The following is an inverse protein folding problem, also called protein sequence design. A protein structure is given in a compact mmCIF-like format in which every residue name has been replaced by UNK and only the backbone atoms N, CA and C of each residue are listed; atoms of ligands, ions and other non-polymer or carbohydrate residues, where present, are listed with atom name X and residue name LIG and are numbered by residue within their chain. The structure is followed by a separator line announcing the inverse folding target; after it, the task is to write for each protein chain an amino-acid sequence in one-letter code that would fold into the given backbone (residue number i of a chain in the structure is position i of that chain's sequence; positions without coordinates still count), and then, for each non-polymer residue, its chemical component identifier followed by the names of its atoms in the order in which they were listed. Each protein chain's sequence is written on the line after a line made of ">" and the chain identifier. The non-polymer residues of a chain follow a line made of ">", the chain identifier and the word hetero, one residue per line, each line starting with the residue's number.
data_IF_337090116382
#
_entry.id   IF_337090116382
#
_cell.length_a   1.000
_cell.length_b   1.000
_cell.length_c   1.000
_cell.angle_alpha   90.00
_cell.angle_beta   90.00
_cell.angle_gamma   90.00
#
_symmetry.space_group_name_H-M   'P 1'
#
loop_
_entity.id
_entity.type
_entity.pdbx_description
1 polymer ?
#
# COMPACT_ATOMS: atom_id res chain seq x y z
N UNK A 1 -26.26 6.42 5.47
CA UNK A 1 -26.23 7.10 4.05
C UNK A 1 -25.65 8.38 4.22
N UNK A 2 -24.20 8.87 3.51
CA UNK A 2 -23.93 10.25 3.63
C UNK A 2 -24.72 11.32 2.65
N UNK A 3 -25.40 12.40 3.57
CA UNK A 3 -25.83 13.21 2.36
C UNK A 3 -24.99 13.63 1.02
N UNK A 4 -24.82 13.92 0.10
CA UNK A 4 -24.46 14.26 -0.66
C UNK A 4 -23.95 15.94 -0.35
N UNK A 5 -22.86 16.67 -0.95
CA UNK A 5 -22.88 18.23 -0.92
C UNK A 5 -23.91 18.76 -1.27
N UNK A 6 -24.58 19.55 -0.69
CA UNK A 6 -25.52 20.60 -1.39
C UNK A 6 -24.75 21.41 -2.35
N UNK A 7 -25.28 22.05 -3.30
CA UNK A 7 -25.33 22.50 -4.89
C UNK A 7 -24.47 23.89 -3.99
N UNK A 8 -24.88 24.67 -2.96
CA UNK A 8 -23.91 25.80 -2.57
C UNK A 8 -22.30 25.41 -2.06
N UNK A 9 -22.54 24.03 -1.37
CA UNK A 9 -21.45 23.05 -1.21
C UNK A 9 -20.33 23.17 -2.54
N UNK A 10 -20.92 22.63 -3.73
CA UNK A 10 -20.43 22.54 -5.00
C UNK A 10 -20.02 24.21 -5.47
N UNK A 11 -20.85 24.94 -5.21
CA UNK A 11 -20.40 26.13 -6.00
C UNK A 11 -19.72 26.98 -4.93
N UNK A 12 -19.53 26.92 -4.20
CA UNK A 12 -18.05 27.04 -2.86
C UNK A 12 -16.62 26.02 -3.04
N UNK A 13 -16.74 25.15 -3.73
CA UNK A 13 -15.84 24.12 -3.58
C UNK A 13 -15.30 24.38 -5.15
N UNK A 14 -16.04 24.46 -6.12
CA UNK A 14 -15.39 25.03 -7.49
C UNK A 14 -14.82 26.44 -7.77
N UNK A 15 -15.27 27.45 -6.52
CA UNK A 15 -14.13 28.44 -6.35
C UNK A 15 -14.95 29.74 -7.21
N UNK A 16 -16.28 29.84 -7.32
CA UNK A 16 -16.57 30.29 -8.05
C UNK A 16 -17.21 32.08 -7.25
N UNK A 17 -16.83 32.20 -6.03
CA UNK A 17 -16.76 33.14 -5.46
C UNK A 17 -15.55 33.77 -6.32
N UNK A 18 -15.78 35.00 -7.00
CA UNK A 18 -14.88 35.84 -7.83
C UNK A 18 -14.33 36.98 -6.97
N UNK A 19 -12.83 36.70 -6.98
CA UNK A 19 -11.84 37.07 -6.28
C UNK A 19 -11.95 38.52 -6.47
N UNK A 20 -12.75 39.30 -6.89
CA UNK A 20 -12.87 40.66 -7.44
C UNK A 20 -14.13 41.34 -6.61
N UNK A 21 -14.76 40.29 -5.38
CA UNK A 21 -15.25 41.20 -4.08
C UNK A 21 -14.26 41.69 -3.19
N UNK A 22 -13.10 40.42 -3.25
CA UNK A 22 -12.39 40.21 -2.15
C UNK A 22 -11.33 41.78 -2.00
N UNK A 23 -11.03 42.18 -3.12
CA UNK A 23 -10.13 43.62 -3.48
C UNK A 23 -10.67 44.45 -2.57
N UNK A 24 -12.17 44.61 -2.28
CA UNK A 24 -12.76 46.14 -1.60
C UNK A 24 -12.35 45.83 -0.55
N UNK A 25 -12.17 44.41 0.08
CA UNK A 25 -11.97 44.84 1.21
C UNK A 25 -10.53 44.69 1.92
N UNK A 26 -9.31 44.22 1.06
CA UNK A 26 -7.99 44.30 1.33
C UNK A 26 -7.38 45.33 1.44
N UNK A 27 -8.48 46.67 0.75
CA UNK A 27 -8.40 48.31 1.07
C UNK A 27 -8.17 48.51 2.49
N UNK A 28 -8.80 47.84 3.46
CA UNK A 28 -9.06 47.66 5.35
C UNK A 28 -7.54 47.38 5.36
N UNK A 29 -6.59 47.40 6.52
CA UNK A 29 -6.19 47.33 7.79
C UNK A 29 -7.03 46.00 8.48
N UNK A 30 -7.74 45.12 8.23
CA UNK A 30 -8.51 44.23 8.86
C UNK A 30 -7.73 43.08 9.52
N UNK A 31 -7.91 43.31 10.94
CA UNK A 31 -7.22 42.35 11.24
C UNK A 31 -8.06 40.85 11.41
N UNK A 32 -7.43 39.88 10.57
CA UNK A 32 -8.21 38.70 10.17
C UNK A 32 -8.53 37.79 10.90
N UNK A 33 -7.52 37.95 12.33
CA UNK A 33 -7.76 36.61 13.36
C UNK A 33 -8.95 37.10 14.37
N UNK A 34 -9.20 38.40 14.40
CA UNK A 34 -10.57 38.80 15.21
C UNK A 34 -11.58 38.99 13.97
N UNK A 35 -11.72 38.63 13.03
CA UNK A 35 -12.88 38.48 11.78
C UNK A 35 -12.83 37.12 12.04
N UNK A 36 -11.83 36.15 12.28
CA UNK A 36 -12.08 34.59 12.54
C UNK A 36 -12.33 34.50 13.55
N UNK A 37 -12.16 35.02 14.69
CA UNK A 37 -12.68 34.94 15.72
C UNK A 37 -14.33 35.21 16.25
N UNK A 38 -14.35 36.08 15.64
CA UNK A 38 -16.11 36.21 15.77
C UNK A 38 -16.83 35.73 15.00
N UNK A 39 -16.48 35.08 13.39
CA UNK A 39 -16.86 34.29 12.82
C UNK A 39 -16.69 32.42 13.90
N UNK A 40 -15.68 32.49 14.42
CA UNK A 40 -15.61 30.65 15.71
C UNK A 40 -17.13 31.36 16.73
N UNK A 41 -16.76 32.14 17.19
CA UNK A 41 -17.84 32.97 18.26
C UNK A 41 -19.74 32.53 17.65
N UNK A 42 -19.52 33.19 16.45
CA UNK A 42 -21.00 32.72 15.85
C UNK A 42 -21.43 31.40 15.49
N UNK A 43 -20.10 30.44 15.14
CA UNK A 43 -20.20 29.60 14.65
C UNK A 43 -20.59 28.64 15.91
N UNK A 44 -20.53 28.97 16.86
CA UNK A 44 -20.89 28.68 18.71
C UNK A 44 -22.45 28.55 18.46
N UNK A 45 -23.18 29.50 18.38
CA UNK A 45 -24.62 30.17 18.44
C UNK A 45 -25.70 29.98 17.52
N UNK A 46 -25.20 29.28 16.25
CA UNK A 46 -25.65 30.05 15.30
C UNK A 46 -25.88 28.54 14.07
N UNK A 47 -27.09 27.66 13.79
CA UNK A 47 -26.44 26.79 12.50
C UNK A 47 -26.37 27.31 11.57
N UNK A 48 -25.62 26.74 10.56
CA UNK A 48 -24.81 27.02 9.56
C UNK A 48 -25.75 27.53 8.69
N UNK A 49 -27.15 26.72 8.66
CA UNK A 49 -28.09 27.40 7.13
C UNK A 49 -28.73 28.41 7.88
N UNK A 50 -28.93 28.91 9.27
CA UNK A 50 -29.66 30.30 9.21
C UNK A 50 -28.68 31.44 9.22
N UNK A 51 -27.41 31.33 8.40
CA UNK A 51 -26.37 32.64 8.44
C UNK A 51 -26.59 33.24 7.49
N UNK A 52 -26.61 34.79 7.21
CA UNK A 52 -26.82 35.57 6.09
C UNK A 52 -25.39 35.20 5.47
N UNK A 53 -25.55 35.17 3.96
CA UNK A 53 -24.21 34.80 3.16
C UNK A 53 -22.98 35.35 3.45
N UNK A 54 -23.27 36.86 3.56
CA UNK A 54 -22.06 37.59 4.00
C UNK A 54 -21.21 37.21 4.62
N UNK A 55 -22.28 36.63 5.72
CA UNK A 55 -21.48 36.28 7.15
C UNK A 55 -20.76 34.88 7.13
N UNK A 56 -21.32 34.36 5.78
CA UNK A 56 -20.38 32.82 5.62
C UNK A 56 -19.29 33.13 4.71
N UNK A 57 -19.24 33.59 3.60
CA UNK A 57 -18.25 34.94 2.78
C UNK A 57 -17.31 35.18 3.32
N UNK A 58 -17.53 35.89 4.78
CA UNK A 58 -16.70 36.72 6.02
C UNK A 58 -16.03 36.04 6.51
N UNK A 59 -16.53 35.09 7.21
CA UNK A 59 -16.08 33.75 7.65
C UNK A 59 -14.91 33.20 6.68
N UNK A 60 -15.66 32.67 5.48
CA UNK A 60 -14.01 31.92 4.33
C UNK A 60 -13.50 33.12 4.27
N UNK A 61 -13.40 34.49 3.72
CA UNK A 61 -12.20 35.38 3.40
C UNK A 61 -11.19 35.45 4.54
N UNK A 62 -11.91 35.56 5.85
CA UNK A 62 -10.78 35.52 7.19
C UNK A 62 -10.02 34.36 7.39
N UNK A 63 -10.90 33.24 7.37
CA UNK A 63 -10.18 31.94 7.60
C UNK A 63 -8.45 31.59 6.27
N UNK A 64 -9.39 31.87 4.82
CA UNK A 64 -8.31 31.88 3.99
C UNK A 64 -7.51 33.29 4.23
N UNK A 65 -7.54 34.40 4.66
CA UNK A 65 -6.64 35.22 4.62
C UNK A 65 -5.61 35.30 5.90
N UNK A 66 -6.09 34.63 7.31
CA UNK A 66 -5.74 34.49 8.55
C UNK A 66 -4.72 32.97 7.93
N UNK A 67 -5.08 31.91 7.71
CA UNK A 67 -4.42 30.91 7.03
C UNK A 67 -3.37 31.59 5.86
N UNK A 68 -3.64 32.53 4.89
CA UNK A 68 -2.14 32.70 4.19
C UNK A 68 -1.52 33.48 4.74
N UNK A 69 -1.79 34.54 5.22
CA UNK A 69 -0.64 36.09 5.71
C UNK A 69 -0.28 35.78 6.55
N UNK A 70 -0.65 34.52 7.37
CA UNK A 70 0.60 34.40 8.98
C UNK A 70 0.54 33.01 9.05
N UNK A 71 -0.27 31.98 8.81
CA UNK A 71 0.52 30.60 8.92
C UNK A 71 1.16 30.23 7.46
N UNK A 72 0.82 30.23 6.35
CA UNK A 72 1.39 29.77 5.53
C UNK A 72 2.78 30.95 4.67
N UNK A 73 2.73 32.23 5.03
CA UNK A 73 3.69 32.71 4.59
C UNK A 73 5.17 33.05 5.80
N UNK A 74 4.34 33.07 6.96
CA UNK A 74 5.28 32.96 8.33
C UNK A 74 5.87 31.49 8.47
N UNK A 75 5.55 30.48 7.99
CA UNK A 75 5.85 29.39 8.58
C UNK A 75 6.98 28.59 7.23
N UNK A 76 8.27 28.48 8.31
CA UNK A 76 9.58 28.23 7.85
C UNK A 76 8.98 26.80 7.11
N UNK A 77 8.81 25.92 7.47
CA UNK A 77 8.20 25.09 6.64
C UNK A 77 6.58 24.44 6.77
N UNK A 78 6.01 23.83 5.60
CA UNK A 78 4.79 23.48 5.54
C UNK A 78 4.54 22.47 5.38
N UNK A 79 4.01 21.06 5.50
CA UNK A 79 4.10 20.03 5.47
C UNK A 79 2.47 19.45 5.51
N UNK A 80 2.09 19.49 4.65
CA UNK A 80 0.88 18.64 3.84
C UNK A 80 0.93 17.57 2.62
N UNK A 81 -0.22 16.65 2.59
CA UNK A 81 -0.02 15.91 1.16
C UNK A 81 0.04 17.01 0.23
N UNK A 82 0.00 16.38 -1.20
CA UNK A 82 0.26 16.81 -2.60
C UNK A 82 -0.81 17.48 -3.04
N UNK A 83 -2.34 16.43 -2.64
CA UNK A 83 -3.64 17.74 -2.90
C UNK A 83 -3.90 18.29 -2.15
N UNK A 84 -3.33 18.61 -1.08
CA UNK A 84 -3.90 19.98 -0.02
C UNK A 84 -2.78 21.21 -0.77
N UNK A 85 -1.50 20.37 -1.35
CA UNK A 85 -1.09 21.69 -1.76
C UNK A 85 -1.25 22.41 -3.19
N UNK A 86 -2.00 21.93 -3.57
CA UNK A 86 -2.78 22.55 -4.54
C UNK A 86 -3.83 23.52 -4.33
N UNK A 87 -4.33 23.75 -3.03
CA UNK A 87 -5.21 24.82 -2.64
C UNK A 87 -4.66 25.87 -3.11
N UNK A 88 -5.52 26.41 -2.98
CA UNK A 88 -5.16 28.45 -3.27
C UNK A 88 -4.82 28.71 -2.39
N UNK A 89 -4.62 28.60 -0.99
CA UNK A 89 -3.94 29.13 -0.30
C UNK A 89 -2.57 29.07 -0.02
N UNK A 90 -2.01 27.64 -0.60
CA UNK A 90 -0.92 26.91 -0.54
C UNK A 90 -0.07 27.35 -2.22
N UNK A 91 -0.82 27.11 -2.84
CA UNK A 91 -0.45 27.37 -5.00
C UNK A 91 -0.13 28.80 -4.81
N UNK A 92 -0.31 29.52 -4.49
CA UNK A 92 -0.11 30.76 -4.95
C UNK A 92 1.64 31.40 -4.69
N UNK A 93 2.16 30.38 -3.59
CA UNK A 93 3.91 30.85 -3.27
C UNK A 93 4.43 29.95 -3.72
N UNK A 94 3.74 28.27 -3.67
CA UNK A 94 4.48 27.05 -4.07
C UNK A 94 4.85 27.36 -5.38
N UNK A 95 5.59 26.96 -5.90
CA UNK A 95 6.16 26.78 -7.56
C UNK A 95 6.16 28.03 -8.13
N UNK A 96 5.83 28.89 -8.11
CA UNK A 96 6.46 30.51 -8.26
C UNK A 96 7.72 31.34 -8.18
N UNK A 97 8.26 30.78 -6.86
CA UNK A 97 9.19 30.95 -6.51
C UNK A 97 9.98 29.70 -6.11
N UNK A 98 9.83 28.64 -6.24
CA UNK A 98 10.69 27.61 -5.71
C UNK A 98 12.07 27.52 -6.50
N UNK A 99 13.06 27.77 -5.90
CA UNK A 99 14.37 27.32 -6.15
C UNK A 99 14.82 25.86 -6.00
N UNK A 100 14.60 25.36 -5.63
CA UNK A 100 14.70 23.56 -5.71
C UNK A 100 13.97 22.75 -5.44
N UNK A 101 13.76 22.00 -5.68
CA UNK A 101 12.74 20.77 -5.73
C UNK A 101 13.63 19.19 -5.15
N UNK A 102 13.30 18.62 -4.35
CA UNK A 102 14.36 17.78 -3.64
C UNK A 102 12.59 16.20 -3.63
N UNK A 103 13.08 15.52 -4.39
CA UNK A 103 12.38 14.47 -4.31
C UNK A 103 12.60 13.12 -3.99
N UNK A 104 12.43 12.74 -2.65
CA UNK A 104 12.81 11.53 -1.98
C UNK A 104 11.99 10.51 -1.98
N UNK A 105 12.17 9.03 -2.64
CA UNK A 105 11.20 8.25 -2.30
C UNK A 105 12.29 6.42 -2.50
N UNK A 106 11.55 5.79 -2.53
CA UNK A 106 12.38 4.41 -2.69
C UNK A 106 12.63 3.87 -4.04
N UNK A 107 13.39 3.45 -4.64
CA UNK A 107 13.75 2.65 -5.40
C UNK A 107 12.95 1.52 -5.80
N UNK A 108 11.68 1.36 -6.52
CA UNK A 108 11.39 0.38 -7.14
C UNK A 108 11.86 0.12 -8.46
N UNK A 109 12.77 -0.85 -8.55
CA UNK A 109 12.92 -1.41 -9.47
C UNK A 109 11.92 -1.89 -11.12
N UNK A 110 10.72 -2.52 -10.33
CA UNK A 110 10.21 -2.51 -11.28
C UNK A 110 8.76 -1.38 -12.18
N UNK A 111 9.17 -0.17 -11.36
CA UNK A 111 8.19 0.53 -12.04
C UNK A 111 9.59 1.40 -13.49
N UNK A 112 10.58 0.83 -13.53
CA UNK A 112 11.20 1.46 -14.58
C UNK A 112 10.75 0.39 -15.76
N UNK A 113 10.34 -1.35 -15.21
CA UNK A 113 10.28 -2.06 -16.33
C UNK A 113 9.12 -2.02 -16.97
N UNK A 114 9.12 -1.24 -18.29
CA UNK A 114 8.20 -1.34 -19.23
C UNK A 114 7.49 -2.84 -19.85
N UNK A 115 6.39 -2.78 -18.98
CA UNK A 115 5.42 -3.99 -19.74
C UNK A 115 4.53 -3.21 -20.50
N UNK A 116 4.02 -3.97 -21.70
CA UNK A 116 3.22 -3.25 -22.81
C UNK A 116 1.47 -3.17 -22.08
N UNK A 117 1.16 -1.70 -21.53
CA UNK A 117 -0.16 -2.20 -20.92
C UNK A 117 -1.29 -2.47 -22.17
N UNK A 118 -2.36 -2.67 -21.74
CA UNK A 118 -3.59 -3.18 -22.48
C UNK A 118 -3.63 -1.47 -23.96
N UNK A 119 -3.22 -0.41 -22.91
CA UNK A 119 -3.63 0.70 -23.77
C UNK A 119 -1.81 1.57 -23.64
N UNK A 120 -1.54 2.69 -24.69
CA UNK A 120 -0.06 3.55 -24.09
C UNK A 120 -0.63 4.34 -23.29
N UNK A 121 -1.93 4.72 -22.65
CA UNK A 121 -2.07 5.56 -21.26
C UNK A 121 -1.83 5.11 -19.90
N UNK A 122 -2.24 3.64 -19.80
CA UNK A 122 -1.84 3.05 -18.68
C UNK A 122 -0.37 3.18 -17.63
N UNK A 123 0.27 2.58 -18.37
CA UNK A 123 1.87 2.51 -18.36
C UNK A 123 2.43 4.84 -17.88
N UNK A 124 1.58 5.48 -18.72
CA UNK A 124 2.12 6.70 -18.70
C UNK A 124 1.84 7.10 -17.65
N UNK A 125 0.31 6.75 -17.01
CA UNK A 125 -0.10 7.17 -15.80
C UNK A 125 0.38 6.59 -14.27
N UNK A 126 1.09 5.17 -14.67
CA UNK A 126 1.31 4.42 -13.42
C UNK A 126 3.07 5.15 -13.01
N UNK A 127 3.74 5.34 -13.86
CA UNK A 127 5.06 5.91 -14.26
C UNK A 127 5.22 6.79 -13.35
N UNK A 128 5.78 6.90 -11.85
CA UNK A 128 5.58 8.58 -11.34
C UNK A 128 6.99 9.19 -11.80
N UNK A 129 5.83 10.70 -11.83
CA UNK A 129 7.49 11.70 -12.05
C UNK A 129 8.53 11.69 -11.83
N UNK A 130 9.05 10.98 -10.71
CA UNK A 130 10.22 10.18 -10.11
C UNK A 130 10.76 9.19 -10.88
N UNK A 131 10.40 8.11 -11.43
CA UNK A 131 10.53 6.87 -12.14
C UNK A 131 10.98 7.82 -13.87
N UNK A 132 10.33 8.61 -13.73
CA UNK A 132 10.41 9.43 -15.28
C UNK A 132 11.78 10.07 -15.29
N UNK A 133 12.23 10.53 -14.16
CA UNK A 133 13.74 11.51 -13.94
C UNK A 133 14.52 10.59 -13.93
N UNK A 134 14.64 9.64 -13.38
CA UNK A 134 15.58 8.30 -13.43
C UNK A 134 15.82 7.85 -15.07
N UNK A 135 14.77 7.66 -15.65
CA UNK A 135 14.98 7.19 -16.88
C UNK A 135 15.56 8.22 -17.75
N UNK A 136 15.35 9.58 -17.61
CA UNK A 136 15.72 10.62 -18.19
C UNK A 136 17.03 10.94 -17.77
N UNK A 137 17.97 10.00 -16.73
CA UNK A 137 19.28 10.37 -16.12
C UNK A 137 19.48 11.29 -15.28
N UNK A 138 18.26 11.65 -14.76
CA UNK A 138 18.76 12.60 -13.87
C UNK A 138 19.46 12.35 -12.47
N UNK A 139 20.32 13.04 -12.15
CA UNK A 139 21.15 12.65 -10.57
C UNK A 139 20.30 12.21 -9.72
N UNK A 140 20.55 10.78 -9.06
CA UNK A 140 20.26 10.38 -7.98
C UNK A 140 21.13 9.94 -6.72
N UNK A 141 21.01 10.35 -5.85
CA UNK A 141 21.81 9.72 -4.61
C UNK A 141 21.06 8.60 -3.97
N UNK A 142 22.14 7.61 -4.00
CA UNK A 142 21.14 6.77 -3.56
C UNK A 142 21.74 6.39 -1.67
N UNK A 143 20.55 5.87 -1.40
CA UNK A 143 21.46 5.46 0.43
C UNK A 143 21.04 3.90 0.52
N UNK A 144 22.37 3.96 0.66
CA UNK A 144 22.44 2.07 0.64
C UNK A 144 22.47 1.52 2.19
N UNK A 145 22.51 2.38 2.95
CA UNK A 145 22.38 1.82 4.41
C UNK A 145 21.45 1.85 5.14
N UNK A 146 20.86 0.85 5.75
CA UNK A 146 19.49 0.41 6.81
C UNK A 146 20.40 0.74 8.06
N UNK A 147 19.53 1.28 8.59
CA UNK A 147 19.64 1.46 10.33
C UNK A 147 18.40 1.18 11.46
N UNK A 148 17.73 0.32 10.35
CA UNK A 148 16.16 0.04 11.17
C UNK A 148 16.07 -1.53 12.00
N UNK A 149 16.82 -2.03 11.46
CA UNK A 149 16.39 -3.67 11.55
C UNK A 149 17.50 -4.80 12.20
N UNK A 150 17.45 -5.74 12.51
CA UNK A 150 18.22 -6.28 12.88
C UNK A 150 18.79 -7.36 11.04
N UNK A 151 20.65 -6.97 11.13
CA UNK A 151 20.93 -7.40 10.01
C UNK A 151 20.20 -8.57 9.33
N UNK A 152 19.80 -10.14 9.98
CA UNK A 152 18.93 -10.94 9.31
C UNK A 152 17.67 -10.70 8.43
N UNK A 153 17.10 -9.91 8.37
CA UNK A 153 16.36 -8.98 7.78
C UNK A 153 16.71 -8.31 6.78
N UNK A 154 17.84 -7.99 6.55
CA UNK A 154 18.19 -6.96 5.24
C UNK A 154 18.58 -7.86 3.83
N UNK A 155 18.82 -9.56 3.98
CA UNK A 155 18.69 -10.47 3.43
C UNK A 155 18.01 -10.54 2.22
N UNK A 156 16.75 -10.98 2.83
CA UNK A 156 15.07 -11.12 1.64
C UNK A 156 15.22 -9.93 0.75
N UNK A 157 15.28 -8.60 1.27
CA UNK A 157 15.11 -7.37 0.69
C UNK A 157 16.11 -7.00 -0.42
N UNK A 158 17.36 -6.79 0.26
CA UNK A 158 18.82 -6.90 -0.54
C UNK A 158 18.23 -8.05 -1.71
N UNK A 159 18.34 -9.55 -1.44
CA UNK A 159 18.46 -9.92 -3.44
C UNK A 159 16.85 -9.79 -3.61
N UNK A 160 16.09 -9.66 -3.29
CA UNK A 160 14.59 -9.27 -3.89
C UNK A 160 14.56 -8.26 -5.26
N UNK A 161 14.65 -6.87 -4.00
CA UNK A 161 14.16 -5.83 -4.24
C UNK A 161 15.44 -4.88 -5.01
N UNK A 162 16.57 -4.34 -4.08
CA UNK A 162 17.40 -3.45 -4.18
C UNK A 162 19.09 -3.95 -4.98
N UNK A 163 19.33 -5.42 -5.19
CA UNK A 163 20.07 -5.85 -6.13
C UNK A 163 21.35 -5.96 -5.64
N UNK A 164 21.19 -6.16 -4.47
CA UNK A 164 22.49 -5.62 -3.61
C UNK A 164 23.14 -4.82 -2.94
N UNK A 165 22.45 -3.33 -3.26
CA UNK A 165 23.06 -2.26 -2.95
C UNK A 165 22.51 -1.81 -1.88
N UNK A 166 21.85 -3.02 -0.44
CA UNK A 166 21.24 -2.80 0.39
C UNK A 166 22.27 -3.27 1.59
N UNK A 167 22.75 -2.49 2.67
CA UNK A 167 23.15 -3.15 3.74
C UNK A 167 23.07 -2.70 5.32
N UNK A 168 22.86 -3.57 5.96
CA UNK A 168 23.65 -2.71 7.23
C UNK A 168 24.28 -2.15 7.94
N UNK A 169 24.10 -0.85 8.75
CA UNK A 169 24.64 -0.55 9.59
C UNK A 169 25.16 -0.84 10.72
N UNK A 170 25.95 -0.60 11.40
CA UNK A 170 26.94 -0.98 12.33
C UNK A 170 25.95 -1.10 13.36
N UNK A 171 25.29 -0.11 13.67
CA UNK A 171 24.16 0.19 15.09
C UNK A 171 22.94 -1.12 14.63
N UNK A 172 23.00 -1.51 14.08
CA UNK A 172 22.18 -2.82 14.20
C UNK A 172 22.47 -3.79 14.74
N UNK A 173 23.61 -4.27 14.99
CA UNK A 173 24.52 -5.28 15.58
C UNK A 173 23.70 -5.42 17.11
N UNK A 174 23.35 -4.40 17.54
CA UNK A 174 23.25 -4.40 19.26
C UNK A 174 21.33 -4.65 19.00
N UNK A 175 20.85 -5.16 18.00
CA UNK A 175 19.24 -5.07 18.04
C UNK A 175 19.01 -6.68 18.54
N UNK A 176 18.44 -6.92 19.87
CA UNK A 176 18.10 -8.25 20.05
C UNK A 176 16.68 -8.43 20.03
N UNK A 177 16.45 -9.61 20.37
CA UNK A 177 15.02 -10.10 20.19
C UNK A 177 14.54 -10.19 21.52
N UNK A 178 13.75 -9.31 22.28
CA UNK A 178 12.90 -9.58 23.51
C UNK A 178 12.89 -10.93 24.37
N UNK A 179 13.75 -10.90 25.73
CA UNK A 179 14.11 -12.62 25.95
C UNK A 179 12.28 -13.18 26.86
N UNK A 180 11.85 -12.24 27.24
CA UNK A 180 10.11 -13.00 27.09
C UNK A 180 9.40 -13.46 26.22
N UNK A 181 9.50 -12.65 25.07
CA UNK A 181 8.96 -13.22 23.64
C UNK A 181 10.14 -14.92 23.39
N UNK A 182 10.94 -14.44 23.30
CA UNK A 182 11.71 -15.30 23.13
C UNK A 182 11.96 -16.68 23.83
N UNK A 183 11.46 -16.59 25.00
CA UNK A 183 11.07 -17.91 26.04
C UNK A 183 9.76 -18.09 25.54
N UNK A 184 8.62 -17.62 25.27
CA UNK A 184 7.62 -18.07 25.19
C UNK A 184 7.40 -18.78 23.67
N UNK A 185 7.96 -18.06 22.80
CA UNK A 185 7.69 -18.94 21.39
C UNK A 185 8.24 -19.96 21.54
N UNK A 186 9.76 -20.14 22.30
CA UNK A 186 10.02 -21.90 22.26
C UNK A 186 9.13 -22.65 22.94
N UNK A 187 8.51 -22.17 24.15
CA UNK A 187 7.39 -23.11 24.98
C UNK A 187 6.42 -23.24 23.96
N UNK A 188 5.94 -22.23 23.86
CA UNK A 188 4.98 -22.37 22.55
C UNK A 188 4.82 -23.11 21.09
N UNK A 189 5.73 -23.41 20.71
CA UNK A 189 6.04 -23.80 19.56
C UNK A 189 7.21 -25.34 19.66
N UNK A 190 7.20 -25.34 20.89
CA UNK A 190 8.85 -26.42 21.10
C UNK A 190 9.83 -26.39 19.88
N UNK A 191 9.96 -25.04 19.89
CA UNK A 191 10.80 -24.49 19.07
C UNK A 191 12.37 -25.66 19.21
N UNK A 192 13.03 -25.48 18.11
CA UNK A 192 14.74 -26.24 18.47
C UNK A 192 15.28 -24.79 18.36
N UNK A 193 16.62 -24.86 19.10
CA UNK A 193 17.29 -24.23 19.17
C UNK A 193 18.07 -23.69 18.46
N UNK A 194 18.11 -24.35 16.73
CA UNK A 194 17.98 -23.54 15.95
C UNK A 194 17.29 -22.11 15.10
N UNK A 195 15.86 -22.12 15.99
CA UNK A 195 15.02 -21.33 15.21
C UNK A 195 15.41 -20.02 15.73
N UNK A 196 15.66 -18.63 14.89
CA UNK A 196 15.27 -17.44 15.38
C UNK A 196 14.15 -17.40 15.46
N UNK A 197 13.90 -17.14 16.94
CA UNK A 197 12.27 -16.74 17.40
C UNK A 197 11.85 -15.35 16.99
N UNK A 198 12.90 -14.33 16.78
CA UNK A 198 12.64 -13.18 16.24
C UNK A 198 12.55 -13.27 14.51
N UNK A 199 12.86 -14.12 13.59
CA UNK A 199 12.13 -14.60 12.36
C UNK A 199 12.32 -15.54 11.87
N UNK A 200 10.64 -16.01 11.90
CA UNK A 200 9.48 -17.42 11.68
C UNK A 200 8.67 -17.53 10.45
N UNK A 201 8.22 -18.00 10.17
CA UNK A 201 7.10 -18.36 9.06
C UNK A 201 6.20 -19.51 10.62
N UNK A 202 4.43 -18.84 10.36
CA UNK A 202 3.93 -19.75 11.38
C UNK A 202 2.75 -20.02 9.77
N UNK A 203 2.89 -21.35 9.54
CA UNK A 203 1.87 -22.11 8.66
C UNK A 203 0.86 -22.18 9.38
N UNK A 204 -0.37 -22.36 9.36
CA UNK A 204 -1.33 -22.45 10.08
C UNK A 204 -2.19 -23.52 9.31
N UNK A 205 -2.38 -24.85 10.34
CA UNK A 205 -2.78 -26.10 9.10
C UNK A 205 -4.74 -26.08 9.34
N UNK A 206 -4.84 -26.00 8.25
CA UNK A 206 -6.77 -26.68 7.32
C UNK A 206 -7.30 -25.07 7.63
N UNK A 207 -6.20 -23.80 7.61
CA UNK A 207 -6.54 -22.61 7.40
C UNK A 207 -7.22 -22.59 5.60
N UNK A 208 -8.41 -22.13 5.52
CA UNK A 208 -8.75 -21.74 4.81
C UNK A 208 -9.09 -20.47 4.68
N UNK A 209 -8.70 -19.20 3.37
CA UNK A 209 -9.17 -18.41 2.73
C UNK A 209 -10.43 -18.16 2.27
N UNK A 210 -11.77 -17.15 2.65
CA UNK A 210 -12.70 -16.72 2.52
C UNK A 210 -12.61 -14.89 1.76
N UNK A 211 -13.67 -14.96 0.94
CA UNK A 211 -14.37 -13.63 0.49
C UNK A 211 -15.49 -13.30 0.74
N UNK A 212 -15.21 -11.96 1.74
CA UNK A 212 -16.60 -11.33 2.31
C UNK A 212 -17.38 -10.67 1.04
N UNK A 213 -18.57 -11.19 1.13
CA UNK A 213 -19.69 -11.33 -0.26
C UNK A 213 -19.66 -9.02 -0.74
N UNK A 214 -19.88 -8.69 0.12
CA UNK A 214 -19.96 -7.28 -0.26
C UNK A 214 -19.18 -6.73 -0.09
N UNK A 215 -17.75 -6.18 0.57
CA UNK A 215 -16.53 -5.80 0.20
C UNK A 215 -15.56 -6.64 -0.98
N UNK A 216 -15.72 -7.71 -1.50
CA UNK A 216 -14.93 -8.55 -2.32
C UNK A 216 -13.35 -8.79 -1.86
N UNK A 217 -13.83 -8.52 -0.65
CA UNK A 217 -12.07 -8.77 0.10
C UNK A 217 -12.04 -9.92 0.68
N UNK A 218 -10.59 -10.39 0.98
CA UNK A 218 -10.19 -11.97 0.90
C UNK A 218 -10.00 -11.78 3.09
N UNK A 219 -10.58 -12.62 3.69
CA UNK A 219 -10.13 -12.95 5.23
C UNK A 219 -9.79 -14.38 5.40
N UNK A 220 -8.94 -14.55 6.31
CA UNK A 220 -9.07 -15.98 6.99
C UNK A 220 -8.90 -15.75 8.45
N UNK A 221 -10.71 -16.47 9.21
CA UNK A 221 -10.63 -16.79 10.28
C UNK A 221 -9.52 -17.48 11.35
N UNK A 222 -8.85 -18.78 10.95
CA UNK A 222 -7.87 -19.47 11.26
C UNK A 222 -6.76 -18.67 11.35
N UNK A 223 -6.71 -17.67 10.91
CA UNK A 223 -5.12 -17.00 10.77
C UNK A 223 -5.55 -15.94 12.08
N UNK A 224 -6.75 -15.10 11.88
CA UNK A 224 -7.04 -14.28 12.86
C UNK A 224 -6.94 -14.93 14.27
N UNK A 225 -7.19 -16.07 14.76
CA UNK A 225 -7.85 -16.88 15.78
C UNK A 225 -6.09 -17.02 16.48
N UNK A 226 -5.70 -17.68 15.81
CA UNK A 226 -3.72 -17.65 15.88
C UNK A 226 -3.18 -16.51 16.33
N UNK A 227 -3.03 -15.93 15.39
CA UNK A 227 -2.41 -13.99 15.88
C UNK A 227 -2.93 -13.18 16.83
N UNK A 228 -4.37 -13.84 16.67
CA UNK A 228 -4.81 -13.59 18.87
C UNK A 228 -4.32 -13.47 19.60
N UNK A 229 -4.76 -15.07 19.46
CA UNK A 229 -4.04 -15.92 20.91
C UNK A 229 -2.39 -15.58 20.89
N UNK A 230 -1.47 -15.95 19.90
CA UNK A 230 0.07 -15.43 19.94
C UNK A 230 -0.22 -13.95 20.79
N UNK A 231 -0.71 -13.06 20.08
CA UNK A 231 -0.87 -12.03 20.76
C UNK A 231 -1.31 -11.73 22.67
N UNK A 232 -2.17 -12.96 22.78
CA UNK A 232 -2.82 -12.78 24.35
C UNK A 232 -1.25 -13.46 25.08
N UNK A 233 -1.17 -14.63 25.12
CA UNK A 233 0.20 -15.72 24.82
C UNK A 233 1.33 -14.32 25.47
N UNK A 234 2.01 -13.44 24.52
CA UNK A 234 2.79 -12.66 24.60
C UNK A 234 2.60 -11.63 25.57
N UNK A 235 1.58 -10.96 26.00
CA UNK A 235 1.14 -10.22 27.18
C UNK A 235 1.09 -11.10 28.09
N UNK A 236 0.42 -12.19 28.27
CA UNK A 236 0.57 -12.88 29.34
C UNK A 236 2.17 -13.62 29.57
N UNK A 237 3.25 -13.62 28.81
CA UNK A 237 4.90 -13.56 29.31
C UNK A 237 5.64 -12.51 29.73
N UNK A 238 4.60 -10.99 29.16
CA UNK A 238 5.10 -10.02 29.59
C UNK A 238 6.48 -9.45 28.33
N UNK A 239 5.99 -9.98 26.93
CA UNK A 239 6.95 -9.72 25.74
C UNK A 239 6.75 -8.17 25.32
N UNK A 240 6.65 -8.12 24.33
CA UNK A 240 6.62 -7.00 23.40
C UNK A 240 5.10 -6.09 23.89
N UNK A 241 5.05 -4.63 24.10
CA UNK A 241 3.68 -4.13 24.29
C UNK A 241 2.79 -3.95 23.01
N UNK A 242 1.98 -3.30 23.03
CA UNK A 242 0.81 -3.23 22.08
C UNK A 242 1.29 -2.53 20.77
N UNK A 243 1.55 -0.91 21.78
CA UNK A 243 2.24 -0.29 21.02
C UNK A 243 3.49 -0.35 19.88
N UNK A 244 4.22 -0.82 20.45
CA UNK A 244 5.46 -1.54 19.91
C UNK A 244 4.92 -2.92 18.82
N UNK A 245 4.02 -3.46 18.77
CA UNK A 245 3.49 -4.46 18.05
C UNK A 245 2.41 -3.87 16.55
N UNK A 246 3.06 -4.64 15.46
CA UNK A 246 1.88 -4.53 14.45
C UNK A 246 1.73 -5.39 13.65
N UNK A 247 0.44 -5.44 13.24
CA UNK A 247 0.11 -6.26 12.53
C UNK A 247 -0.10 -5.76 11.13
N UNK A 248 0.22 -6.36 9.79
CA UNK A 248 -0.06 -6.09 8.53
C UNK A 248 -1.02 -6.95 7.62
N UNK A 249 -1.70 -6.70 7.49
CA UNK A 249 -2.37 -7.61 6.35
C UNK A 249 -2.53 -6.65 5.04
N UNK A 250 -2.69 -7.81 3.84
CA UNK A 250 -3.08 -7.25 2.66
C UNK A 250 -4.35 -6.87 2.12
N UNK A 251 -5.35 -7.74 3.08
CA UNK A 251 -7.10 -7.58 2.97
C UNK A 251 -7.32 -6.53 3.86
N UNK A 252 -8.47 -5.21 3.73
CA UNK A 252 -9.22 -4.52 4.50
C UNK A 252 -10.40 -5.57 5.55
N UNK A 253 -10.28 -6.08 4.61
CA UNK A 253 -11.27 -7.53 5.42
C UNK A 253 -10.94 -8.18 6.34
N UNK A 254 -9.82 -8.78 6.27
CA UNK A 254 -9.02 -9.15 7.23
C UNK A 254 -8.70 -7.90 8.61
N UNK A 255 -8.28 -6.73 7.96
CA UNK A 255 -8.24 -5.75 8.91
C UNK A 255 -9.41 -5.89 9.88
N UNK A 256 -10.67 -5.40 9.42
CA UNK A 256 -11.92 -5.37 10.02
C UNK A 256 -12.06 -6.98 10.51
N UNK A 257 -11.20 -7.99 10.35
CA UNK A 257 -11.79 -8.99 10.92
C UNK A 257 -11.25 -8.88 12.49
N UNK A 258 -9.77 -8.86 12.50
CA UNK A 258 -9.00 -8.42 13.42
C UNK A 258 -9.01 -7.25 14.17
N UNK A 259 -9.96 -6.23 13.95
CA UNK A 259 -10.57 -5.04 15.40
C UNK A 259 -11.56 -5.33 15.54
N UNK A 260 -12.48 -6.41 15.28
CA UNK A 260 -13.73 -6.94 15.66
C UNK A 260 -13.35 -7.85 17.18
N UNK A 261 -12.04 -9.22 16.71
CA UNK A 261 -11.68 -9.70 17.15
C UNK A 261 -10.76 -9.38 18.32
N UNK A 262 -10.13 -8.42 18.83
CA UNK A 262 -9.47 -7.37 19.94
C UNK A 262 -10.24 -7.01 20.67
N UNK A 263 -11.41 -6.83 20.05
CA UNK A 263 -12.54 -5.76 20.81
C UNK A 263 -13.30 -6.92 21.32
N UNK A 264 -13.62 -7.73 21.26
CA UNK A 264 -14.33 -8.87 21.63
C UNK A 264 -13.73 -9.29 22.53
N UNK A 265 -11.91 -10.04 22.61
CA UNK A 265 -11.03 -10.21 23.51
C UNK A 265 -10.79 -9.12 25.03
N UNK A 266 -10.30 -8.13 24.73
CA UNK A 266 -10.75 -6.70 25.52
C UNK A 266 -12.53 -7.37 26.36
N UNK A 267 -13.65 -7.58 26.01
CA UNK A 267 -14.60 -7.69 26.71
C UNK A 267 -14.80 -9.36 27.21
N UNK A 268 -14.15 -10.56 27.07
CA UNK A 268 -14.43 -11.52 27.13
C UNK A 268 -13.41 -11.80 28.74
N UNK A 269 -12.59 -11.19 28.89
CA UNK A 269 -11.84 -11.94 30.34
C UNK A 269 -12.84 -11.36 31.06
N UNK A 270 -12.99 -12.70 32.08
CA UNK A 270 -14.24 -13.55 32.95
C UNK A 270 -14.22 -12.39 34.17
N UNK A 271 -15.03 -11.68 34.54
CA UNK A 271 -15.51 -10.71 36.02
C UNK A 271 -15.12 -11.44 37.44
N UNK A 272 -15.23 -13.05 37.01
CA UNK A 272 -15.29 -13.67 38.46
C UNK A 272 -13.80 -14.28 38.74
N UNK A 273 -12.48 -14.11 38.02
CA UNK A 273 -11.15 -14.91 38.30
C UNK A 273 -10.27 -14.15 38.99
N UNK A 274 -10.46 -12.50 38.79
CA UNK A 274 -9.64 -11.55 39.80
C UNK A 274 -9.98 -10.85 40.42
N UNK A 275 -9.15 -10.34 41.46
CA UNK A 275 -10.24 -9.22 42.32
C UNK A 275 -9.03 -7.91 41.54
N UNK A 276 -9.75 -7.24 41.24
CA UNK A 276 -9.01 -5.91 40.66
C UNK A 276 -8.39 -6.25 39.38
N UNK A 277 -8.37 -6.08 38.44
CA UNK A 277 -7.85 -6.38 36.97
C UNK A 277 -8.68 -5.57 35.53
N UNK A 278 -9.16 -4.68 35.89
CA UNK A 278 -8.75 -3.80 34.52
C UNK A 278 -9.22 -4.28 32.99
N UNK A 279 -10.26 -3.87 32.47
CA UNK A 279 -9.60 -3.94 31.29
C UNK A 279 -8.66 -4.16 30.18
N UNK A 280 -8.25 -4.77 29.46
CA UNK A 280 -7.20 -4.95 29.00
C UNK A 280 -6.21 -3.36 28.61
N UNK A 281 -5.55 -3.45 29.35
CA UNK A 281 -5.11 -1.62 29.11
C UNK A 281 -4.31 -1.88 27.72
N UNK A 282 -4.30 -0.64 27.40
CA UNK A 282 -4.24 0.06 25.95
C UNK A 282 -2.77 -0.69 25.17
N UNK A 283 -2.14 -1.03 26.37
CA UNK A 283 -0.61 -1.13 25.52
C UNK A 283 -0.82 -2.69 25.22
N UNK A 284 -2.16 -3.76 25.21
CA UNK A 284 -2.04 -4.67 25.09
C UNK A 284 -2.57 -4.92 23.67
N UNK A 285 -3.15 -4.49 22.45
CA UNK A 285 -4.03 -4.48 21.78
C UNK A 285 -2.79 -3.94 20.13
N UNK A 286 -2.54 -5.05 19.76
CA UNK A 286 -1.43 -4.03 18.36
C UNK A 286 -2.06 -3.27 17.33
N UNK A 287 -1.09 -2.45 17.12
CA UNK A 287 -1.60 -2.07 16.01
C UNK A 287 -2.11 -2.46 14.22
N UNK A 288 -3.72 -2.48 14.01
CA UNK A 288 -3.99 -3.54 12.61
C UNK A 288 -4.07 -2.36 11.34
N UNK A 289 -3.08 -2.95 10.44
CA UNK A 289 -2.87 -1.71 9.22
C UNK A 289 -2.75 -2.84 8.28
N UNK A 290 -2.85 -2.11 6.91
CA UNK A 290 -2.69 -2.62 5.77
C UNK A 290 -1.03 -2.22 5.28
N UNK A 291 -0.66 -3.52 4.33
CA UNK A 291 0.61 -2.58 3.92
C UNK A 291 0.80 -1.19 3.21
N UNK A 292 -0.01 -0.81 2.67
CA UNK A 292 -0.16 0.70 1.95
C UNK A 292 -0.24 1.66 3.29
N UNK A 293 -0.86 0.87 4.27
CA UNK A 293 -0.88 2.34 5.65
C UNK A 293 0.36 2.12 6.37
N UNK A 294 1.61 1.12 6.12
CA UNK A 294 2.42 1.07 6.99
C UNK A 294 3.47 1.94 6.50
N UNK A 295 3.16 2.37 4.77
CA UNK A 295 4.84 2.52 4.07
C UNK A 295 4.84 3.91 5.10
N UNK A 296 6.40 4.28 5.40
CA UNK A 296 6.99 4.99 5.88
C UNK A 296 6.92 4.78 7.92
N UNK A 297 6.12 3.79 8.39
CA UNK A 297 5.90 3.44 9.49
C UNK A 297 6.69 1.74 10.04
N UNK A 298 6.73 1.77 11.25
CA UNK A 298 8.11 0.79 11.73
C UNK A 298 6.84 0.35 13.53
N UNK A 299 7.31 -1.25 13.76
CA UNK A 299 6.85 -1.69 14.82
C UNK A 299 8.41 -2.41 15.10
N UNK A 300 8.39 -2.94 16.24
CA UNK A 300 9.38 -4.00 17.31
C UNK A 300 8.86 -5.31 16.51
N UNK A 301 8.19 -5.85 16.83
CA UNK A 301 7.21 -6.97 16.63
C UNK A 301 6.47 -6.59 15.54
N UNK A 302 6.76 -7.54 14.08
CA UNK A 302 5.37 -7.37 12.68
C UNK A 302 5.34 -8.45 12.79
N UNK A 303 3.82 -8.65 12.58
CA UNK A 303 3.02 -10.04 11.85
C UNK A 303 2.60 -9.51 10.46
N UNK A 304 3.05 -10.29 9.81
CA UNK A 304 2.64 -10.30 8.33
C UNK A 304 1.62 -11.36 7.71
N UNK A 305 0.48 -11.05 7.80
CA UNK A 305 -0.50 -12.00 7.64
C UNK A 305 -0.67 -12.02 5.79
N UNK A 306 -0.87 -12.83 5.53
CA UNK A 306 -0.57 -12.71 3.67
C UNK A 306 -2.04 -13.37 3.85
N UNK A 307 -3.05 -13.62 4.64
CA UNK A 307 -4.22 -14.48 4.45
C UNK A 307 -4.55 -15.37 3.67
N UNK A 308 -4.01 -15.71 2.37
CA UNK A 308 -3.83 -16.33 1.34
C UNK A 308 -4.19 -17.98 2.03
N UNK A 309 -5.05 -19.40 1.67
CA UNK A 309 -4.49 -20.65 2.14
C UNK A 309 -4.10 -21.37 0.92
N UNK A 310 -4.08 -21.12 0.01
CA UNK A 310 -3.35 -21.51 -1.23
C UNK A 310 -3.23 -20.77 -2.64
N UNK A 311 -2.39 -20.90 -3.68
CA UNK A 311 -2.51 -20.38 -4.93
C UNK A 311 -2.61 -21.15 -5.90
N UNK A 312 -3.16 -21.87 -6.96
CA UNK A 312 -3.08 -22.16 -8.19
C UNK A 312 -2.74 -21.39 -9.25
N UNK A 313 -2.92 -19.98 -9.44
CA UNK A 313 -2.83 -19.08 -10.56
C UNK A 313 -2.34 -18.09 -9.44
N UNK A 314 -1.86 -17.09 -10.19
CA UNK A 314 -1.03 -15.67 -9.92
C UNK A 314 -2.14 -14.98 -9.52
N UNK A 315 -3.46 -15.27 -10.15
CA UNK A 315 -4.60 -14.35 -9.71
C UNK A 315 -5.42 -14.79 -8.40
N UNK A 316 -5.03 -15.71 -7.97
CA UNK A 316 -5.71 -16.54 -6.27
C UNK A 316 -4.68 -15.58 -5.14
N UNK A 317 -2.97 -15.17 -5.88
CA UNK A 317 -2.24 -14.33 -4.71
C UNK A 317 -3.15 -13.14 -4.85
N UNK A 318 -4.08 -12.08 -6.00
CA UNK A 318 -4.17 -10.91 -5.32
C UNK A 318 -3.19 -9.78 -5.19
N UNK A 319 -3.56 -8.83 -4.09
CA UNK A 319 -2.43 -8.44 -3.65
C UNK A 319 -1.46 -8.67 -3.26
N UNK A 320 -0.92 -10.22 -2.45
CA UNK A 320 0.00 -10.77 -2.27
C UNK A 320 1.39 -10.60 -3.35
N UNK A 321 0.60 -10.28 -5.05
CA UNK A 321 1.40 -10.68 -6.06
C UNK A 321 2.36 -9.43 -6.37
N UNK A 322 1.67 -8.36 -4.91
CA UNK A 322 2.28 -6.98 -5.55
C UNK A 322 3.58 -6.89 -5.03
N UNK A 323 4.79 -7.01 -5.80
CA UNK A 323 6.09 -7.06 -4.76
C UNK A 323 6.24 -5.77 -3.94
N UNK A 324 5.78 -5.09 -3.77
CA UNK A 324 6.12 -3.29 -3.37
C UNK A 324 5.68 -3.60 -2.35
N UNK A 325 4.23 -4.38 -2.19
CA UNK A 325 3.21 -4.38 -1.33
C UNK A 325 3.99 -4.93 0.34
N UNK A 326 4.58 -6.28 -0.66
CA UNK A 326 5.43 -7.66 -0.06
C UNK A 326 6.88 -6.67 1.02
N UNK A 327 7.51 -6.09 -0.17
CA UNK A 327 8.91 -5.17 0.25
C UNK A 327 8.32 -4.02 1.20
N UNK A 328 7.26 -3.42 1.51
CA UNK A 328 7.06 -2.78 2.24
C UNK A 328 6.41 -3.52 3.77
N UNK A 329 5.93 -4.71 3.63
CA UNK A 329 5.29 -5.59 5.07
C UNK A 329 6.82 -5.91 5.24
N UNK A 330 7.97 -6.96 4.20
CA UNK A 330 9.21 -7.29 5.64
C UNK A 330 10.26 -6.68 5.52
N UNK A 331 9.95 -4.79 5.37
CA UNK A 331 10.72 -3.76 5.81
C UNK A 331 10.36 -2.90 7.22
N UNK A 332 8.91 -3.54 7.52
CA UNK A 332 8.58 -2.71 8.82
C UNK A 332 9.21 -3.13 10.37
N UNK A 333 9.80 -3.86 10.52
CA UNK A 333 10.19 -4.59 11.74
C UNK A 333 11.40 -3.86 12.17
N UNK A 334 11.35 -4.18 13.36
CA UNK A 334 12.86 -3.67 13.83
C UNK A 334 13.73 -4.34 14.49
N UNK A 335 12.93 -5.68 15.96
CA UNK A 335 13.56 -6.45 16.53
C UNK A 335 12.68 -8.05 16.16
N UNK A 336 11.54 -8.45 15.49
CA UNK A 336 10.83 -8.93 15.08
C UNK A 336 9.88 -9.35 13.95
N UNK A 337 9.91 -10.38 13.20
CA UNK A 337 9.23 -10.71 12.26
C UNK A 337 8.32 -11.85 12.20
N UNK A 338 7.03 -12.04 12.40
CA UNK A 338 6.27 -13.20 11.85
C UNK A 338 5.48 -13.68 10.78
N UNK A 339 5.88 -14.22 9.86
CA UNK A 339 5.38 -14.35 8.90
C UNK A 339 4.02 -15.35 8.57
N UNK A 340 2.97 -15.12 8.60
CA UNK A 340 1.82 -16.11 8.25
C UNK A 340 1.56 -16.25 7.01
N UNK A 341 1.80 -17.74 6.26
CA UNK A 341 1.58 -18.16 4.99
C UNK A 341 1.75 -19.58 5.28
N UNK A 342 0.80 -20.32 4.10
CA UNK A 342 0.76 -21.77 4.20
C UNK A 342 2.18 -21.92 3.96
N UNK A 343 2.38 -23.25 4.32
CA UNK A 343 4.01 -24.22 4.35
C UNK A 343 3.73 -24.26 2.53
N UNK A 344 2.79 -24.48 2.11
CA UNK A 344 2.87 -25.13 0.40
C UNK A 344 3.18 -23.45 -0.57
N UNK A 345 2.99 -22.56 0.08
CA UNK A 345 2.89 -21.53 -0.77
C UNK A 345 4.60 -20.90 -0.60
N UNK A 346 5.10 -21.30 1.14
CA UNK A 346 6.44 -20.46 1.38
C UNK A 346 7.55 -21.69 0.97
N UNK A 347 7.29 -22.90 0.94
CA UNK A 347 8.02 -23.95 0.41
C UNK A 347 8.58 -23.99 -0.88
N UNK A 348 7.40 -23.14 -1.50
CA UNK A 348 7.66 -22.86 -2.80
C UNK A 348 8.49 -21.45 -2.64
N UNK A 349 9.75 -21.86 -2.41
CA UNK A 349 10.66 -20.57 -3.11
C UNK A 349 9.91 -21.14 -5.24
N UNK A 350 9.83 -19.44 -5.03
CA UNK A 350 9.28 -19.35 -6.33
C UNK A 350 10.78 -20.10 -7.63
N UNK A 351 10.43 -20.92 -7.92
CA UNK A 351 11.33 -21.42 -9.33
C UNK A 351 9.92 -20.25 -10.22
N UNK A 352 10.68 -19.08 -9.76
CA UNK A 352 10.38 -18.35 -11.33
C UNK A 352 10.62 -18.98 -12.72
N UNK A 353 10.07 -19.65 -13.05
CA UNK A 353 10.24 -20.14 -14.75
C UNK A 353 10.47 -18.90 -15.48
N UNK A 354 11.54 -17.98 -15.18
CA UNK A 354 11.77 -17.10 -16.12
C UNK A 354 13.85 -17.19 -16.82
N UNK A 355 13.75 -18.13 -17.27
CA UNK A 355 15.28 -18.72 -17.77
C UNK A 355 14.85 -19.80 -18.77
N UNK A 356 14.10 -19.64 -19.90
CA UNK A 356 14.08 -20.31 -21.01
C UNK A 356 14.12 -19.18 -21.97
N UNK A 357 15.50 -18.93 -22.62
CA UNK A 357 15.55 -18.83 -23.93
C UNK A 357 16.89 -17.95 -24.10
N UNK A 358 17.55 -18.31 -24.95
CA UNK A 358 19.23 -17.57 -25.65
C UNK A 358 20.27 -18.39 -24.57
N UNK A 359 20.74 -19.38 -24.99
CA UNK A 359 22.03 -19.82 -25.26
C UNK A 359 21.65 -21.21 -25.97
N UNK A 360 21.71 -20.80 -27.24
CA UNK A 360 21.90 -22.00 -28.56
C UNK A 360 23.00 -20.98 -29.38
N UNK A 361 24.04 -21.36 -30.08
CA UNK A 361 24.99 -21.53 -30.97
C UNK A 361 26.35 -20.66 -30.25
N UNK A 362 27.33 -21.64 -30.29
CA UNK A 362 28.45 -21.31 -30.40
C UNK A 362 28.82 -22.43 -30.18
N UNK A 363 28.82 -23.61 -30.97
CA UNK A 363 30.32 -24.46 -31.23
C UNK A 363 31.38 -24.93 -30.91
N UNK A 364 31.23 -26.03 -30.80
CA UNK A 364 32.25 -27.28 -30.80
C UNK A 364 33.38 -27.20 -30.05
N UNK A 365 33.43 -28.60 -29.35
CA UNK A 365 34.54 -29.62 -29.85
C UNK A 365 35.43 -29.55 -28.16
N UNK A 366 35.14 -30.69 -28.02
CA UNK A 366 36.61 -31.80 -27.73
C UNK A 366 35.73 -33.19 -26.98
N UNK A 367 35.43 -34.18 -27.09
CA UNK A 367 36.36 -34.97 -27.28
C UNK A 367 35.85 -36.11 -25.42
N UNK A 368 35.07 -37.22 -25.87
CA UNK A 368 35.51 -38.75 -25.53
C UNK A 368 36.11 -38.92 -24.18
N UNK A 369 35.11 -39.67 -23.28
CA UNK A 369 35.79 -40.91 -22.95
C UNK A 369 35.19 -42.29 -22.36
N UNK A 370 34.72 -43.04 -22.69
CA UNK A 370 34.01 -44.27 -22.24
C UNK A 370 34.47 -44.78 -20.64
N UNK A 371 33.58 -45.28 -20.35
CA UNK A 371 33.50 -47.13 -19.95
C UNK A 371 32.56 -47.32 -18.53
N UNK A 372 31.82 -48.23 -18.89
CA UNK A 372 31.44 -49.41 -18.26
C UNK A 372 30.60 -49.60 -16.57
N UNK A 373 29.48 -49.88 -16.43
CA UNK A 373 28.75 -50.83 -16.49
C UNK A 373 29.27 -51.67 -15.22
N UNK A 374 28.32 -51.83 -13.95
CA UNK A 374 28.01 -52.74 -13.69
C UNK A 374 26.74 -53.07 -12.66
N UNK A 375 25.94 -54.06 -12.71
CA UNK A 375 24.37 -54.73 -12.79
C UNK A 375 24.18 -55.61 -11.53
N UNK A 376 23.63 -55.56 -10.60
CA UNK A 376 22.40 -56.37 -9.87
C UNK A 376 21.69 -55.31 -9.06
N UNK A 377 19.93 -55.91 -9.01
CA UNK A 377 19.68 -56.67 -8.80
C UNK A 377 18.29 -56.80 -8.14
N UNK A 378 17.12 -57.18 -8.38
CA UNK A 378 15.89 -58.03 -8.12
C UNK A 378 15.09 -57.20 -7.44
N UNK A 379 14.11 -57.07 -6.45
CA UNK A 379 12.65 -57.82 -7.11
C UNK A 379 11.30 -56.76 -6.54
N UNK A 380 10.11 -56.98 -7.25
CA UNK A 380 9.17 -57.13 -6.59
C UNK A 380 7.66 -56.19 -7.90
N UNK A 381 7.61 -56.72 -8.81
CA UNK A 381 6.32 -56.58 -9.39
C UNK A 381 4.69 -56.84 -8.18
N UNK A 382 3.88 -56.20 -9.31
CA UNK A 382 2.59 -56.40 -9.10
C UNK A 382 1.85 -55.87 -9.96
N UNK A 383 1.05 -56.67 -10.82
CA UNK A 383 0.14 -56.54 -12.23
C UNK A 383 -0.45 -56.70 -11.83
N UNK A 384 -1.97 -56.25 -11.97
CA UNK A 384 -3.05 -56.06 -13.16
C UNK A 384 -4.22 -56.77 -13.13
N UNK A 385 -5.05 -56.56 -13.93
CA UNK A 385 -6.50 -57.16 -14.12
C UNK A 385 -7.48 -56.37 -13.12
N UNK A 386 -8.92 -56.14 -13.41
CA UNK A 386 -9.29 -56.12 -14.88
C UNK A 386 -10.45 -55.28 -14.70
N UNK A 387 -10.93 -54.63 -16.03
CA UNK A 387 -12.05 -54.58 -16.70
C UNK A 387 -13.81 -54.48 -15.67
N UNK A 388 -14.44 -54.07 -16.19
CA UNK A 388 -15.23 -53.52 -17.72
C UNK A 388 -16.58 -52.98 -17.66
N UNK A 389 -16.51 -51.75 -19.10
CA UNK A 389 -17.81 -52.03 -19.34
C UNK A 389 -19.50 -51.53 -18.66
N UNK A 390 -19.05 -50.23 -20.04
CA UNK A 390 -21.02 -49.81 -20.35
C UNK A 390 -22.38 -49.10 -19.94
N UNK A 391 -23.03 -48.42 -20.50
CA UNK A 391 -23.21 -47.47 -21.20
C UNK A 391 -24.43 -47.19 -21.48
N UNK A 392 -24.49 -45.93 -21.92
CA UNK A 392 -26.17 -45.23 -22.38
C UNK A 392 -26.79 -44.60 -21.87
N UNK A 393 -27.38 -43.34 -22.09
CA UNK A 393 -27.56 -43.16 -23.48
C UNK A 393 -27.87 -41.52 -23.62
N UNK A 394 -27.89 -41.05 -24.68
CA UNK A 394 -29.06 -39.81 -25.50
C UNK A 394 -29.57 -38.90 -24.40
N UNK A 395 -29.92 -37.94 -24.79
CA UNK A 395 -30.09 -37.03 -26.24
C UNK A 395 -31.00 -35.51 -25.72
N UNK A 396 -30.95 -34.58 -26.16
CA UNK A 396 -31.78 -33.53 -25.83
C UNK A 396 -31.53 -32.35 -26.34
N UNK A 397 -31.02 -31.69 -27.99
CA UNK A 397 -31.30 -30.26 -28.16
C UNK A 397 -32.04 -29.00 -27.60
N UNK A 398 -31.30 -27.71 -27.61
CA UNK A 398 -31.90 -26.65 -26.98
C UNK A 398 -31.36 -25.53 -27.58
N UNK A 399 -31.39 -25.33 -28.90
CA UNK A 399 -30.36 -23.64 -29.13
C UNK A 399 -31.74 -22.60 -28.71
N UNK A 400 -31.04 -21.55 -28.53
CA UNK A 400 -31.23 -20.24 -28.49
C UNK A 400 -30.49 -19.63 -28.39
N UNK A 401 -29.93 -18.79 -29.69
CA UNK A 401 -29.37 -17.59 -30.14
C UNK A 401 -30.35 -16.07 -28.94
N UNK A 402 -29.56 -15.30 -28.77
CA UNK A 402 -29.69 -14.36 -28.07
C UNK A 402 -29.00 -12.94 -28.61
N UNK A 403 -29.85 -12.21 -28.99
CA UNK A 403 -29.52 -10.96 -30.02
C UNK A 403 -28.52 -9.80 -29.54
N UNK A 404 -27.63 -9.28 -30.60
CA UNK A 404 -26.79 -8.42 -30.37
C UNK A 404 -27.62 -7.07 -30.66
N UNK A 405 -27.55 -6.14 -29.56
CA UNK A 405 -28.17 -4.85 -29.67
C UNK A 405 -27.21 -3.91 -30.46
N UNK A 406 -28.07 -3.22 -32.10
CA UNK A 406 -27.43 -2.72 -32.58
C UNK A 406 -27.28 -1.45 -31.53
N UNK A 407 -26.19 -0.58 -31.51
CA UNK A 407 -25.88 0.66 -31.36
C UNK A 407 -25.52 1.36 -32.67
N UNK A 408 -26.91 2.76 -32.41
CA UNK A 408 -26.88 3.67 -34.06
C UNK A 408 -25.69 4.58 -33.56
N UNK A 409 -25.18 4.80 -35.11
CA UNK A 409 -24.19 5.83 -35.42
C UNK A 409 -24.76 6.80 -35.70
N UNK A 410 -24.90 7.57 -34.92
CA UNK A 410 -25.11 9.28 -34.83
C UNK A 410 -24.41 10.34 -34.51
N UNK A 411 -23.93 11.16 -35.08
CA UNK A 411 -23.20 12.43 -34.80
C UNK A 411 -22.36 12.86 -34.23
N UNK A 412 -21.15 12.97 -34.67
CA UNK A 412 -19.41 13.36 -34.40
C UNK A 412 -19.62 15.13 -34.80
N UNK A 413 -20.62 15.78 -34.05
CA UNK A 413 -20.58 16.83 -33.49
C UNK A 413 -19.03 17.77 -33.37
N UNK A 414 -18.11 17.56 -33.65
CA UNK A 414 -16.46 18.05 -33.79
C UNK A 414 -16.09 18.85 -34.87
N UNK A 415 -16.18 20.32 -35.10
CA UNK A 415 -15.65 20.56 -36.36
C UNK A 415 -14.08 21.44 -35.91
N UNK A 416 -13.51 21.51 -36.75
CA UNK A 416 -11.46 21.58 -36.82
C UNK A 416 -11.10 22.65 -35.59
N UNK A 417 -10.05 22.27 -34.84
CA UNK A 417 -9.85 22.91 -34.03
C UNK A 417 -9.03 24.27 -35.14
N UNK A 418 -8.85 25.40 -34.34
CA UNK A 418 -7.93 26.26 -34.43
C UNK A 418 -6.76 26.54 -34.51
N UNK A 419 -5.87 26.38 -35.69
CA UNK A 419 -4.58 26.45 -35.79
C UNK A 419 -4.09 28.06 -35.14
N UNK A 420 -3.32 27.50 -34.24
CA UNK A 420 -3.24 28.57 -33.12
C UNK A 420 -1.48 28.68 -33.68
N UNK A 421 -0.88 28.55 -35.34
CA UNK A 421 0.44 29.45 -35.39
C UNK A 421 0.41 30.05 -36.24
N UNK A 422 -0.36 31.69 -36.63
CA UNK A 422 -0.62 32.16 -37.19
C UNK A 422 -0.37 34.07 -36.52
N UNK A 423 -0.70 33.88 -35.12
CA UNK A 423 -0.31 35.26 -34.01
C UNK A 423 0.79 35.41 -33.95
N UNK A 424 1.95 34.25 -34.19
CA UNK A 424 3.54 34.81 -33.60
C UNK A 424 4.22 35.43 -34.70
N UNK A 425 3.96 35.33 -36.27
CA UNK A 425 4.84 35.74 -37.10
C UNK A 425 4.34 36.97 -37.39
N UNK A 426 2.90 37.72 -37.14
CA UNK A 426 2.41 39.38 -37.21
C UNK A 426 3.53 40.22 -36.20
N UNK A 427 4.43 39.61 -34.76
CA UNK A 427 3.91 40.40 -33.87
C UNK A 427 6.28 40.91 -33.89
N UNK A 428 6.61 39.77 -35.05
CA UNK A 428 8.26 39.88 -35.46
C UNK A 428 8.84 41.24 -36.67
N UNK A 429 7.41 41.34 -37.17
CA UNK A 429 7.97 42.30 -38.17
C UNK A 429 7.73 44.04 -37.42
N UNK A 430 6.53 44.18 -36.52
CA UNK A 430 6.46 45.41 -36.01
C UNK A 430 7.49 46.00 -34.79
N UNK A 431 8.14 44.63 -34.45
CA UNK A 431 9.20 45.24 -33.67
C UNK A 431 10.68 45.61 -34.33
N UNK A 432 10.57 45.61 -35.97
CA UNK A 432 11.87 45.78 -36.81
C UNK A 432 11.40 47.17 -37.17
N UNK A 433 10.66 48.01 -37.40
CA UNK A 433 10.14 49.11 -37.86
C UNK A 433 10.44 50.35 -37.01
N UNK A 434 11.08 50.35 -35.96
CA UNK A 434 11.47 51.07 -34.75
C UNK A 434 13.06 50.85 -34.21
N UNK A 435 13.87 50.25 -34.71
CA UNK A 435 15.14 50.66 -35.01
C UNK A 435 15.87 50.66 -36.71
#
# INVERSE_FOLDING_TARGET
>A
MGNLPSDDQRDLSSGKIKLDEVESWKRKEVDWFEELRKAMKKMKTTFFSERENDDKSLALIAFREAGYCLVVSQSRALISTNNNLASTICSRHFAQKTKGVLLIRDEDPKELEHEPGWNEFSPQLETSFASRMVSAHHPVQVLGQQRRCRPIFTEFPKLRTYGDKMHSHLSTLGISVNPSWEKMVRDEFDATPELDTGCFVLSIKNSSCEVDDASKSKFNAANMRAIVTLCVRKYEAGGYRGNEMRIITMYAAQRDLYKRAFFEVRHRLPEAAVPAIEILPEGVIPSIETADSMQGREGKCVIVDYVISAAKTAKDLGFVNDDNRCNVAHTRMNEVMVVVVPSQVGDNAVKIAFLEEHIDDDADSIENNDTAAENTGATGNWTSDDADANKDAATGNGNSTQEEPKIDDSESMWGPEPDARKSDEKKREEEKSEE
#
